data_IF_689756206481
#
_entry.id   IF_689756206481
#
_cell.length_a   1.000
_cell.length_b   1.000
_cell.length_c   1.000
_cell.angle_alpha   90.00
_cell.angle_beta   90.00
_cell.angle_gamma   90.00
#
_symmetry.space_group_name_H-M   'P 1'
#
loop_
_entity.id
_entity.type
_entity.pdbx_description
1 polymer ?
#
# COMPACT_ATOMS: atom_id res chain seq x y z
N UNK A 1 -7.13 -3.81 -22.27
CA UNK A 1 -8.31 -4.08 -20.79
C UNK A 1 -7.94 -4.19 -19.66
N UNK A 2 -8.31 -3.08 -18.77
CA UNK A 2 -7.91 -3.69 -17.59
C UNK A 2 -8.63 -4.53 -16.87
N UNK A 3 -8.25 -5.56 -15.61
CA UNK A 3 -9.13 -6.43 -15.36
C UNK A 3 -10.24 -5.85 -14.29
N UNK A 4 -11.39 -6.86 -14.00
CA UNK A 4 -12.63 -6.02 -13.46
C UNK A 4 -12.68 -6.47 -11.66
N UNK A 5 -12.71 -6.21 -11.00
CA UNK A 5 -12.58 -5.77 -9.58
C UNK A 5 -12.81 -7.19 -9.08
N UNK A 6 -14.00 -7.95 -9.55
CA UNK A 6 -13.90 -9.75 -9.28
C UNK A 6 -12.75 -10.73 -10.00
N UNK A 7 -11.68 -9.95 -10.95
CA UNK A 7 -10.86 -10.82 -11.72
C UNK A 7 -9.79 -10.29 -10.72
N UNK A 8 -9.56 -8.88 -10.24
CA UNK A 8 -8.70 -9.07 -9.07
C UNK A 8 -8.49 -9.46 -7.87
N UNK A 9 -9.76 -9.38 -7.42
CA UNK A 9 -9.99 -10.28 -6.12
C UNK A 9 -9.84 -11.70 -6.04
N UNK A 10 -9.78 -12.00 -7.23
CA UNK A 10 -9.50 -13.96 -7.75
C UNK A 10 -8.08 -14.15 -8.06
N UNK A 11 -7.07 -13.13 -7.73
CA UNK A 11 -6.02 -13.22 -7.95
C UNK A 11 -5.35 -13.95 -6.79
N UNK A 12 -4.13 -14.57 -7.51
CA UNK A 12 -3.51 -15.69 -6.21
C UNK A 12 -2.55 -14.57 -5.95
N UNK A 13 -2.27 -14.72 -4.74
CA UNK A 13 -0.68 -13.59 -4.08
C UNK A 13 0.32 -14.14 -4.86
N UNK A 14 1.05 -15.50 -5.30
CA UNK A 14 2.17 -15.25 -6.57
C UNK A 14 1.30 -14.59 -7.64
N UNK A 15 0.31 -14.64 -8.34
CA UNK A 15 0.15 -13.72 -9.56
C UNK A 15 0.30 -12.53 -9.39
N UNK A 16 0.01 -12.07 -8.08
CA UNK A 16 0.20 -10.32 -7.66
C UNK A 16 1.74 -9.84 -7.48
N UNK A 17 2.04 -11.42 -6.88
CA UNK A 17 4.00 -11.20 -6.42
C UNK A 17 4.45 -10.97 -8.30
N UNK A 18 3.92 -11.64 -9.49
CA UNK A 18 4.92 -11.44 -10.74
C UNK A 18 4.13 -10.72 -11.27
N UNK A 19 3.00 -9.76 -10.96
CA UNK A 19 2.76 -8.31 -11.63
C UNK A 19 3.90 -7.36 -11.75
N UNK A 20 4.32 -7.18 -13.04
CA UNK A 20 4.95 -5.93 -13.31
C UNK A 20 4.31 -4.69 -12.99
N UNK A 21 5.38 -3.38 -12.76
CA UNK A 21 4.86 -2.12 -12.71
C UNK A 21 3.48 -1.21 -13.73
N UNK A 22 3.85 -1.73 -15.25
CA UNK A 22 3.53 -1.43 -16.57
C UNK A 22 2.00 -1.96 -16.37
N UNK A 23 1.38 -3.39 -15.17
CA UNK A 23 0.46 -3.94 -15.22
C UNK A 23 -0.80 -3.32 -14.44
N UNK A 24 0.05 -2.60 -13.00
CA UNK A 24 -0.64 -1.64 -11.98
C UNK A 24 -0.55 -0.41 -12.46
N UNK A 25 0.23 0.17 -13.01
CA UNK A 25 0.23 1.62 -13.33
C UNK A 25 -1.42 1.78 -14.54
N UNK A 26 -1.54 0.20 -14.90
CA UNK A 26 -3.01 0.76 -15.64
C UNK A 26 -4.36 0.28 -14.97
N UNK A 27 -4.42 -0.01 -13.66
CA UNK A 27 -5.16 -0.41 -12.74
C UNK A 27 -5.45 1.24 -12.39
N UNK A 28 -7.23 1.19 -11.94
CA UNK A 28 -8.11 2.57 -11.78
C UNK A 28 -7.84 2.04 -9.71
N UNK A 29 -8.27 2.68 -9.19
CA UNK A 29 -8.71 2.93 -7.89
C UNK A 29 -9.93 1.90 -7.53
N UNK A 30 -10.69 1.57 -8.33
CA UNK A 30 -11.72 0.74 -7.98
C UNK A 30 -10.96 -1.04 -8.09
N UNK A 31 -10.07 -1.02 -8.80
CA UNK A 31 -9.38 -2.46 -8.89
C UNK A 31 -8.43 -2.76 -7.84
N UNK A 32 -7.48 -1.29 -7.08
CA UNK A 32 -6.57 -0.98 -6.49
C UNK A 32 -7.82 -1.21 -4.78
N UNK A 33 -8.38 -0.65 -4.62
CA UNK A 33 -9.88 -1.45 -3.76
C UNK A 33 -10.58 -2.67 -3.51
N UNK A 34 -10.46 -3.28 -4.93
CA UNK A 34 -10.62 -4.76 -4.76
C UNK A 34 -9.67 -5.64 -4.50
N UNK A 35 -8.55 -5.10 -4.18
CA UNK A 35 -7.44 -6.19 -3.40
C UNK A 35 -7.57 -6.60 -1.66
N UNK A 36 -7.57 -8.02 -2.01
CA UNK A 36 -7.33 -8.68 -0.27
C UNK A 36 -6.08 -8.01 0.18
N UNK A 37 -6.26 -8.24 1.31
CA UNK A 37 -5.25 -8.04 2.72
C UNK A 37 -3.91 -9.13 1.76
N UNK A 38 -4.72 -10.67 1.74
CA UNK A 38 -3.66 -11.53 1.17
C UNK A 38 -2.63 -11.21 -0.11
N UNK A 39 -3.25 -10.36 -1.11
CA UNK A 39 -2.70 -9.75 -2.13
C UNK A 39 -1.84 -8.45 -2.03
N UNK A 40 -2.09 -7.45 -0.98
CA UNK A 40 -1.59 -6.24 -0.33
C UNK A 40 -0.36 -7.41 0.16
N UNK A 41 -0.73 -7.81 0.77
CA UNK A 41 0.64 -8.90 1.46
C UNK A 41 1.83 -9.21 0.80
N UNK A 42 1.44 -9.23 -0.78
CA UNK A 42 2.29 -10.31 -1.45
C UNK A 42 2.58 -8.67 -2.61
N UNK A 43 2.61 -7.67 -2.69
CA UNK A 43 2.80 -6.26 -3.38
C UNK A 43 3.88 -6.45 -3.03
N UNK A 44 5.27 -6.44 -4.18
CA UNK A 44 6.63 -5.69 -4.12
C UNK A 44 6.38 -4.09 -3.88
N UNK A 45 8.21 -3.75 -3.36
CA UNK A 45 8.42 -2.20 -3.29
C UNK A 45 7.93 -1.64 -4.54
N UNK A 46 7.89 -1.57 -5.77
CA UNK A 46 7.96 -0.87 -6.89
C UNK A 46 6.37 -1.61 -7.42
N UNK A 47 4.96 -2.31 -7.11
CA UNK A 47 4.01 -2.23 -6.93
C UNK A 47 3.79 -0.87 -6.12
N UNK A 48 4.14 -0.98 -4.79
CA UNK A 48 3.68 -0.29 -3.81
C UNK A 48 3.55 1.26 -4.42
N UNK A 49 5.08 1.57 -5.09
CA UNK A 49 5.75 2.75 -5.41
C UNK A 49 4.18 3.37 -6.80
N UNK A 50 3.58 2.83 -6.95
CA UNK A 50 2.75 2.72 -8.62
C UNK A 50 1.46 3.31 -7.45
N UNK A 51 1.02 2.71 -6.79
CA UNK A 51 -0.53 3.12 -6.24
C UNK A 51 -0.42 4.53 -5.98
N UNK A 52 -1.55 5.23 -6.08
CA UNK A 52 -1.37 6.36 -5.46
C UNK A 52 -1.83 6.83 -4.15
N UNK A 53 -1.38 8.27 -3.89
CA UNK A 53 -1.56 8.65 -2.39
C UNK A 53 -2.94 8.52 -2.09
N UNK A 54 -4.10 9.16 -2.77
CA UNK A 54 -5.11 9.02 -3.03
C UNK A 54 -5.94 7.42 -2.52
N UNK A 55 -5.48 6.66 -3.11
CA UNK A 55 -6.02 5.17 -3.11
C UNK A 55 -5.01 4.74 -2.24
N UNK A 56 -4.15 4.92 -1.54
CA UNK A 56 -3.52 4.47 -0.57
C UNK A 56 -3.95 4.87 0.77
N UNK A 57 -5.06 6.12 0.87
CA UNK A 57 -5.57 6.72 1.65
C UNK A 57 -6.85 5.88 1.80
N UNK A 58 -7.64 4.81 0.78
CA UNK A 58 -8.87 4.19 1.13
C UNK A 58 -8.51 3.27 1.53
N UNK A 59 -7.54 2.76 1.89
CA UNK A 59 -7.14 1.33 2.79
C UNK A 59 -7.38 1.70 4.27
N UNK A 60 -8.30 0.13 5.04
CA UNK A 60 -8.13 0.05 5.95
C UNK A 60 -6.57 0.15 6.78
N UNK A 61 -7.18 0.24 8.31
CA UNK A 61 -5.63 0.01 9.06
C UNK A 61 -4.96 -1.67 9.03
N UNK A 62 -5.60 -2.31 8.71
CA UNK A 62 -5.80 -3.85 8.38
C UNK A 62 -4.83 -4.50 7.25
N UNK A 63 -5.15 -3.84 6.34
CA UNK A 63 -5.00 -3.66 4.68
C UNK A 63 -3.26 -2.87 4.79
N UNK A 64 -3.34 -1.72 5.27
CA UNK A 64 -2.10 -1.29 5.57
C UNK A 64 -1.14 -2.09 6.71
N UNK A 65 -1.41 -2.45 7.85
CA UNK A 65 -0.57 -3.66 8.74
C UNK A 65 -0.39 -4.83 7.94
N UNK A 66 -1.12 -5.34 6.69
CA UNK A 66 -0.52 -6.33 5.61
C UNK A 66 0.45 -6.41 4.96
N UNK A 67 0.87 -4.87 4.41
CA UNK A 67 2.06 -4.32 3.72
C UNK A 67 3.24 -5.52 3.96
N UNK A 68 3.62 -5.87 3.41
CA UNK A 68 4.65 -6.69 3.80
C UNK A 68 6.43 -5.70 3.87
N UNK A 69 7.08 -5.84 4.88
CA UNK A 69 7.96 -5.09 4.97
C UNK A 69 9.09 -4.94 4.26
N UNK A 70 9.18 -5.51 3.30
CA UNK A 70 10.12 -5.27 1.95
C UNK A 70 9.55 -4.24 1.15
N UNK A 71 8.32 -4.60 1.06
CA UNK A 71 7.86 -3.57 0.06
C UNK A 71 7.31 -2.34 0.72
N UNK A 72 7.52 -1.79 1.90
CA UNK A 72 7.93 -0.53 2.55
C UNK A 72 8.54 0.28 1.66
N UNK A 73 9.96 0.13 1.18
CA UNK A 73 10.71 0.83 0.38
C UNK A 73 10.48 1.65 -0.55
N UNK A 74 9.01 1.21 -1.20
CA UNK A 74 8.58 1.21 -1.91
C UNK A 74 7.14 2.57 -1.65
N UNK A 75 6.99 3.06 -0.44
CA UNK A 75 5.99 3.84 -0.32
C UNK A 75 6.54 5.43 0.03
N UNK A 76 6.28 5.90 -0.95
CA UNK A 76 6.98 7.65 -0.74
C UNK A 76 6.63 8.65 0.60
N UNK A 77 6.94 9.48 1.02
CA UNK A 77 6.58 10.10 2.00
C UNK A 77 5.58 10.93 2.55
N UNK A 78 5.61 11.20 0.74
CA UNK A 78 3.99 12.17 0.60
C UNK A 78 2.87 10.69 0.33
N UNK A 79 2.95 9.60 -0.15
CA UNK A 79 2.14 8.80 0.30
C UNK A 79 1.46 8.29 1.92
N UNK A 80 2.55 8.60 2.55
CA UNK A 80 2.55 8.80 4.08
C UNK A 80 1.89 9.97 4.56
N UNK A 81 2.36 10.91 4.26
CA UNK A 81 1.69 12.30 4.81
C UNK A 81 0.02 12.06 4.53
N UNK A 82 -0.28 11.93 3.13
CA UNK A 82 -1.87 11.74 2.77
C UNK A 82 -2.60 11.15 3.53
N UNK A 83 -1.89 9.87 4.63
CA UNK A 83 -2.93 8.99 5.26
C UNK A 83 -3.16 9.71 6.56
N UNK A 84 -4.37 9.13 7.10
CA UNK A 84 -5.12 9.79 8.57
C UNK A 84 -4.18 9.17 9.64
N UNK A 85 -4.55 9.69 10.92
CA UNK A 85 -3.94 9.38 12.18
C UNK A 85 -3.93 7.91 12.60
N UNK A 86 -5.43 7.85 11.83
CA UNK A 86 -5.73 6.18 12.82
C UNK A 86 -5.80 5.52 11.59
N UNK A 87 -5.05 5.41 10.00
CA UNK A 87 -4.22 4.91 9.11
C UNK A 87 -2.90 4.69 9.38
N UNK A 88 -2.24 6.00 9.95
CA UNK A 88 -0.49 5.44 10.40
C UNK A 88 -0.84 4.79 11.44
N UNK A 89 -1.61 4.98 12.12
CA UNK A 89 -1.77 3.77 13.90
C UNK A 89 -1.43 2.62 13.76
N UNK A 90 -2.60 2.19 11.97
CA UNK A 90 -2.00 0.52 11.60
C UNK A 90 -0.77 -0.17 11.70
N UNK A 91 -0.17 0.98 11.16
CA UNK A 91 1.29 0.65 11.02
C UNK A 91 2.13 -0.62 12.26
N UNK A 92 2.03 -1.50 11.90
CA UNK A 92 2.83 -2.31 13.08
C UNK A 92 4.52 -2.36 13.01
N UNK A 93 4.77 -2.45 14.82
CA UNK A 93 6.41 -2.33 14.96
C UNK A 93 7.34 -2.62 13.99
N UNK A 94 7.00 -3.80 13.33
CA UNK A 94 7.53 -4.21 12.44
C UNK A 94 8.04 -3.65 10.91
N UNK A 95 6.67 -3.06 10.83
CA UNK A 95 7.34 -2.19 9.55
C UNK A 95 7.75 -0.92 10.31
N UNK A 96 7.27 0.07 11.03
CA UNK A 96 7.58 1.17 11.11
C UNK A 96 9.99 0.59 11.71
N UNK A 97 10.04 -0.58 11.81
CA UNK A 97 11.54 -1.07 12.30
C UNK A 97 11.99 -1.11 10.09
N UNK A 98 11.05 -1.44 9.59
CA UNK A 98 11.87 -1.36 8.46
C UNK A 98 11.61 -0.25 7.24
N UNK A 99 10.97 1.16 8.04
CA UNK A 99 11.17 2.05 7.53
C UNK A 99 12.68 2.97 7.65
N UNK A 100 12.67 4.15 6.56
CA UNK A 100 13.97 4.85 6.50
C UNK A 100 13.57 5.75 7.60
N UNK A 101 14.50 6.90 7.82
CA UNK A 101 14.33 7.99 8.35
C UNK A 101 13.04 9.24 8.00
N UNK A 102 13.19 8.79 6.69
CA UNK A 102 12.89 10.33 6.39
C UNK A 102 11.06 9.28 6.38
N UNK A 103 10.80 8.18 6.26
CA UNK A 103 9.51 7.63 5.95
C UNK A 103 8.74 7.42 7.88
N UNK A 104 9.60 7.52 8.52
CA UNK A 104 9.63 7.97 10.39
C UNK A 104 9.03 8.77 10.03
N UNK A 105 9.65 9.74 9.87
CA UNK A 105 9.20 11.44 10.07
C UNK A 105 7.92 11.52 9.51
N UNK A 106 7.55 11.40 8.09
CA UNK A 106 6.02 11.47 7.50
C UNK A 106 5.11 10.66 8.23
N UNK A 107 5.61 9.46 9.09
CA UNK A 107 4.41 8.67 9.97
C UNK A 107 4.45 9.48 10.99
N UNK A 108 4.93 10.20 12.06
CA UNK A 108 5.13 10.96 13.24
C UNK A 108 4.28 12.65 12.60
N UNK A 109 4.64 12.93 11.30
CA UNK A 109 4.01 14.36 10.71
C UNK A 109 2.21 13.83 10.81
N UNK A 110 1.93 12.71 9.96
CA UNK A 110 0.75 12.57 9.80
C UNK A 110 -0.11 11.80 10.71
N UNK A 111 0.22 11.69 12.27
CA UNK A 111 0.18 11.21 13.32
C UNK A 111 -0.03 12.52 14.29
N UNK A 112 0.45 13.50 13.95
CA UNK A 112 -0.29 14.72 14.58
C UNK A 112 -0.60 16.04 14.08
N UNK A 113 -1.05 15.73 12.61
CA UNK A 113 -1.76 16.77 11.92
C UNK A 113 -3.45 16.19 12.27
N UNK A 114 -3.89 17.33 13.86
CA UNK A 114 -5.22 16.72 14.09
C UNK A 114 -5.77 18.55 14.09
#
# INVERSE_FOLDING_TARGET
AALTTDQVSMLTARQIAALGTDQIEVWGSDQIEALTGTQIAALGSAALSAIASDELATFTTAELGAINVKALTGLSTDSIAALSSDQVAGFTSKQIGAMDDAQIEAVIRAYNDV
#
